data_IF_978095060556
#
_entry.id   IF_978095060556
#
_cell.length_a   1.000
_cell.length_b   1.000
_cell.length_c   1.000
_cell.angle_alpha   90.00
_cell.angle_beta   90.00
_cell.angle_gamma   90.00
#
_symmetry.space_group_name_H-M   'P 1'
#
loop_
_entity.id
_entity.type
_entity.pdbx_description
1 polymer ?
#
# COMPACT_ATOMS: atom_id res chain seq x y z
N UNK A 1 17.05 45.50 24.97
CA UNK A 1 17.82 45.62 23.32
C UNK A 1 18.80 44.03 23.37
N UNK A 2 17.40 43.27 23.37
CA UNK A 2 18.22 41.58 23.03
C UNK A 2 17.00 40.99 22.31
N UNK A 3 17.32 41.63 20.87
CA UNK A 3 16.36 40.45 19.66
C UNK A 3 17.13 40.01 18.79
N UNK A 4 18.83 40.18 18.87
CA UNK A 4 19.39 39.77 17.57
C UNK A 4 20.04 38.25 17.89
N UNK A 5 19.45 37.32 18.72
CA UNK A 5 20.34 35.98 19.13
C UNK A 5 19.57 34.94 18.68
N UNK A 6 18.30 35.13 17.87
CA UNK A 6 17.27 33.84 17.06
C UNK A 6 17.94 33.55 15.66
N UNK A 7 19.05 33.98 15.24
CA UNK A 7 19.28 33.42 13.28
C UNK A 7 20.53 32.79 13.90
N UNK A 8 20.52 31.38 14.61
CA UNK A 8 21.82 30.45 14.80
C UNK A 8 21.58 29.49 15.60
N UNK A 9 20.95 28.45 14.93
CA UNK A 9 20.72 27.10 15.17
C UNK A 9 20.18 26.15 14.12
N UNK A 10 19.85 26.77 13.23
CA UNK A 10 19.30 25.85 11.82
C UNK A 10 20.67 24.75 11.06
N UNK A 11 21.65 24.20 11.72
CA UNK A 11 22.49 23.19 11.84
C UNK A 11 22.82 22.00 12.18
N UNK A 12 21.67 21.46 12.84
CA UNK A 12 22.17 20.43 13.17
C UNK A 12 21.67 19.19 12.82
N UNK A 13 20.43 18.90 11.89
CA UNK A 13 20.23 17.90 10.97
C UNK A 13 20.88 17.62 9.60
N UNK A 14 21.72 17.61 9.10
CA UNK A 14 22.59 17.24 8.04
C UNK A 14 24.12 17.10 8.48
N UNK A 15 24.65 16.75 9.35
CA UNK A 15 26.16 16.54 9.09
C UNK A 15 27.27 17.10 8.23
N UNK A 16 27.52 17.72 7.36
CA UNK A 16 28.50 18.17 6.55
C UNK A 16 27.73 18.31 5.00
N UNK A 17 26.21 18.83 4.79
CA UNK A 17 25.59 19.36 3.97
C UNK A 17 26.20 20.75 3.65
N UNK A 18 26.76 21.26 2.54
CA UNK A 18 26.44 22.70 1.89
C UNK A 18 25.58 22.81 0.97
N UNK A 19 24.89 24.37 1.48
CA UNK A 19 23.89 24.76 0.39
C UNK A 19 23.74 24.59 -1.06
N UNK A 20 24.81 24.53 -1.35
CA UNK A 20 25.26 23.86 -3.09
C UNK A 20 24.63 22.43 -3.28
N UNK A 21 25.45 21.60 -2.43
CA UNK A 21 24.99 20.26 -2.20
C UNK A 21 23.32 20.19 -2.20
N UNK A 22 22.57 20.56 -1.56
CA UNK A 22 21.24 20.51 -0.85
C UNK A 22 20.71 20.81 -2.29
N UNK A 23 20.82 22.33 -2.78
CA UNK A 23 20.23 22.40 -4.44
C UNK A 23 20.77 21.75 -5.72
N UNK A 24 21.56 20.62 -5.43
CA UNK A 24 22.28 19.64 -6.70
C UNK A 24 21.00 18.23 -6.59
N UNK A 25 21.46 18.08 -5.08
CA UNK A 25 20.58 16.88 -4.90
C UNK A 25 18.63 17.42 -5.05
N UNK A 26 18.67 18.16 -4.67
CA UNK A 26 16.99 18.45 -4.78
C UNK A 26 16.58 18.88 -6.43
N UNK A 27 17.61 19.58 -7.48
CA UNK A 27 17.47 19.09 -8.83
C UNK A 27 17.28 18.47 -9.63
N UNK A 28 18.35 17.45 -8.93
CA UNK A 28 18.24 15.32 -9.08
C UNK A 28 16.84 15.09 -8.78
N UNK A 29 16.64 14.88 -7.95
CA UNK A 29 15.06 14.63 -7.59
C UNK A 29 14.30 14.97 -8.62
N UNK A 30 14.21 16.67 -8.63
CA UNK A 30 13.00 17.28 -9.64
C UNK A 30 13.37 16.44 -11.04
N UNK A 31 13.90 16.31 -11.42
CA UNK A 31 14.42 16.37 -12.32
C UNK A 31 13.97 14.75 -12.84
N UNK A 32 14.32 13.70 -11.81
CA UNK A 32 13.66 12.25 -11.75
C UNK A 32 12.74 11.88 -11.67
N UNK A 33 12.16 12.87 -11.30
CA UNK A 33 10.26 12.75 -10.70
C UNK A 33 9.72 12.98 -12.16
N UNK A 34 10.00 14.33 -12.79
CA UNK A 34 9.41 14.60 -13.85
C UNK A 34 9.88 13.49 -15.29
N UNK A 35 11.14 12.90 -15.32
CA UNK A 35 11.28 11.93 -15.98
C UNK A 35 10.38 10.64 -15.91
N UNK A 36 10.07 9.98 -14.67
CA UNK A 36 9.23 9.61 -14.17
C UNK A 36 7.26 9.51 -14.18
N UNK A 37 6.86 10.77 -14.77
CA UNK A 37 5.74 11.23 -15.30
C UNK A 37 5.14 10.23 -16.28
N UNK A 38 5.49 10.24 -17.43
CA UNK A 38 4.79 9.42 -18.39
C UNK A 38 4.47 7.80 -18.03
N UNK A 39 5.10 7.31 -17.25
CA UNK A 39 5.73 6.03 -16.13
C UNK A 39 4.21 6.08 -15.54
N UNK A 40 4.10 7.11 -14.19
CA UNK A 40 3.07 7.40 -13.83
C UNK A 40 1.88 7.29 -14.85
N UNK A 41 1.95 8.21 -15.38
CA UNK A 41 0.51 8.66 -16.44
C UNK A 41 0.30 7.24 -16.99
N UNK A 42 0.73 6.50 -17.22
CA UNK A 42 0.56 5.12 -17.89
C UNK A 42 0.33 4.07 -16.94
N UNK A 43 0.41 3.64 -15.61
CA UNK A 43 0.65 2.97 -14.84
C UNK A 43 -1.01 3.42 -14.15
N UNK A 44 -1.40 4.65 -13.61
CA UNK A 44 -2.35 5.22 -13.63
C UNK A 44 -4.01 5.13 -14.78
N UNK A 45 -3.30 4.63 -15.84
CA UNK A 45 -4.17 4.38 -17.11
C UNK A 45 -4.70 2.93 -17.26
N UNK A 46 -3.56 2.26 -16.69
CA UNK A 46 -3.66 1.02 -16.36
C UNK A 46 -5.28 0.44 -15.28
N UNK A 47 -4.69 1.16 -13.89
CA UNK A 47 -5.18 1.11 -12.64
C UNK A 47 -7.12 1.52 -13.20
N UNK A 48 -7.25 2.60 -13.62
CA UNK A 48 -8.20 2.98 -14.25
C UNK A 48 -9.40 2.41 -14.71
N UNK A 49 -8.28 1.94 -16.27
CA UNK A 49 -9.17 0.64 -17.00
C UNK A 49 -9.40 -0.63 -16.50
N UNK A 50 -8.48 -1.07 -15.05
CA UNK A 50 -8.77 -1.84 -14.13
C UNK A 50 -10.40 -1.98 -13.50
N UNK A 51 -10.29 -0.74 -12.71
CA UNK A 51 -11.45 -0.05 -12.05
C UNK A 51 -12.70 -0.41 -13.10
N UNK A 52 -12.66 0.19 -13.84
CA UNK A 52 -14.06 0.19 -15.24
C UNK A 52 -14.61 -1.22 -15.65
N UNK A 53 -13.24 -1.87 -15.61
CA UNK A 53 -13.53 -3.38 -16.05
C UNK A 53 -14.28 -4.36 -15.19
N UNK A 54 -13.73 -3.70 -13.78
CA UNK A 54 -14.05 -5.06 -12.79
C UNK A 54 -15.36 -4.63 -11.81
N UNK A 55 -15.86 -3.32 -12.02
CA UNK A 55 -17.55 -2.79 -12.11
C UNK A 55 -18.28 -2.90 -13.05
N UNK A 56 -19.50 -3.81 -12.85
CA UNK A 56 -20.11 -3.72 -13.44
C UNK A 56 -21.40 -2.70 -13.82
N UNK A 57 -21.32 -1.70 -12.70
CA UNK A 57 -21.92 -0.84 -12.17
C UNK A 57 -21.37 1.11 -12.62
N UNK A 58 -20.32 0.91 -13.17
CA UNK A 58 -19.39 2.06 -13.84
C UNK A 58 -20.27 2.06 -15.17
N UNK A 59 -20.70 3.80 -14.93
CA UNK A 59 -21.05 4.46 -16.25
C UNK A 59 -19.87 4.42 -16.85
N UNK A 60 -18.86 5.18 -17.07
CA UNK A 60 -17.67 5.68 -17.83
C UNK A 60 -16.66 5.34 -16.66
N UNK A 61 -15.32 5.31 -17.47
CA UNK A 61 -13.92 5.56 -16.37
C UNK A 61 -13.94 7.11 -15.85
N UNK A 62 -14.32 8.02 -16.59
CA UNK A 62 -14.55 9.10 -15.26
C UNK A 62 -15.27 9.05 -13.87
N UNK A 63 -15.95 7.87 -13.86
CA UNK A 63 -16.37 7.94 -12.57
C UNK A 63 -15.74 6.96 -11.84
N UNK A 64 -15.03 6.33 -12.45
CA UNK A 64 -14.28 5.07 -11.09
C UNK A 64 -12.82 5.86 -10.88
N UNK A 65 -12.38 6.79 -11.28
CA UNK A 65 -11.45 7.72 -11.00
C UNK A 65 -11.69 8.38 -9.32
N UNK A 66 -12.56 8.65 -9.00
CA UNK A 66 -12.82 9.30 -7.48
C UNK A 66 -12.98 8.10 -6.69
N UNK A 67 -12.68 7.05 -6.72
CA UNK A 67 -12.68 6.13 -6.29
C UNK A 67 -11.26 5.28 -5.94
N UNK A 68 -10.47 5.65 -6.66
CA UNK A 68 -8.80 5.43 -6.91
C UNK A 68 -8.14 6.15 -6.07
N UNK A 69 -7.14 5.77 -5.09
CA UNK A 69 -6.18 5.94 -4.41
C UNK A 69 -5.16 6.05 -5.29
N UNK A 70 -4.98 7.18 -6.49
CA UNK A 70 -3.84 7.23 -7.67
C UNK A 70 -2.89 8.37 -6.79
N UNK A 71 -3.00 8.48 -5.61
CA UNK A 71 -2.32 10.04 -5.13
C UNK A 71 -1.32 8.87 -4.99
N UNK A 72 -1.27 7.35 -4.13
CA UNK A 72 -0.17 6.53 -3.93
C UNK A 72 1.05 6.19 -4.61
N UNK A 73 0.29 6.28 -6.65
CA UNK A 73 1.62 6.13 -7.40
C UNK A 73 2.70 7.03 -7.27
N UNK A 74 2.18 8.46 -6.92
CA UNK A 74 2.84 9.71 -7.32
C UNK A 74 4.00 9.63 -5.93
N UNK A 75 3.29 9.29 -4.59
CA UNK A 75 4.00 9.16 -3.56
C UNK A 75 5.05 8.05 -3.44
N UNK A 76 4.85 6.76 -4.25
CA UNK A 76 5.69 5.78 -4.11
C UNK A 76 6.76 6.47 -5.23
N UNK A 77 6.82 7.03 -6.30
CA UNK A 77 8.35 7.39 -6.88
C UNK A 77 8.77 8.41 -6.22
N UNK A 78 8.19 9.09 -5.33
CA UNK A 78 8.87 10.19 -4.19
C UNK A 78 9.24 9.54 -3.26
N UNK A 79 8.62 8.15 -2.67
CA UNK A 79 9.76 7.44 -1.81
C UNK A 79 10.72 6.74 -2.31
N UNK A 80 11.09 6.58 -3.35
CA UNK A 80 12.05 5.44 -4.09
C UNK A 80 13.00 6.61 -4.40
N UNK A 81 12.84 8.19 -4.97
CA UNK A 81 13.70 8.89 -4.81
C UNK A 81 14.41 9.90 -3.61
N UNK A 82 14.08 9.10 -2.29
CA UNK A 82 14.31 9.08 -0.76
C UNK A 82 13.77 10.64 -0.11
N UNK A 83 12.73 10.72 -0.88
CA UNK A 83 12.23 12.32 -0.25
C UNK A 83 11.85 12.06 1.65
N UNK A 84 11.93 12.69 1.89
CA UNK A 84 11.50 12.67 2.75
C UNK A 84 9.77 13.20 3.59
N UNK A 85 9.46 13.03 4.73
CA UNK A 85 8.28 12.86 4.67
C UNK A 85 7.02 13.38 4.23
N UNK A 86 7.39 14.00 2.71
CA UNK A 86 6.54 14.60 1.61
C UNK A 86 5.54 12.96 1.29
N UNK A 87 6.08 11.57 1.07
CA UNK A 87 5.47 10.75 0.57
C UNK A 87 4.00 9.79 1.61
N UNK A 88 5.03 10.15 2.70
CA UNK A 88 4.12 9.73 3.95
C UNK A 88 2.82 10.66 3.91
N UNK A 89 2.59 12.01 4.11
CA UNK A 89 1.47 13.21 4.21
C UNK A 89 0.58 12.43 2.92
N UNK A 90 0.90 12.50 1.91
CA UNK A 90 0.47 12.36 0.71
C UNK A 90 -0.63 11.08 0.71
N UNK A 91 0.01 9.67 1.34
CA UNK A 91 -0.35 8.28 1.62
C UNK A 91 -1.46 9.05 2.91
N UNK A 92 -1.34 9.55 3.45
CA UNK A 92 -2.07 9.90 4.92
C UNK A 92 -3.70 10.58 4.56
N UNK A 93 -3.36 11.56 3.28
CA UNK A 93 -4.37 12.62 2.81
C UNK A 93 -4.92 11.39 2.12
N UNK A 94 -4.24 10.51 1.25
CA UNK A 94 -5.07 9.31 0.38
C UNK A 94 -6.21 8.81 1.25
N UNK A 95 -5.54 8.05 2.04
CA UNK A 95 -6.03 7.40 3.59
C UNK A 95 -7.54 7.78 4.10
N UNK A 96 -7.02 9.32 4.46
CA UNK A 96 -8.32 10.35 5.11
C UNK A 96 -9.46 10.19 4.23
N UNK A 97 -8.86 10.23 2.86
CA UNK A 97 -10.36 10.85 2.08
C UNK A 97 -10.76 9.22 1.31
N UNK A 98 -10.35 8.20 1.33
CA UNK A 98 -10.42 7.15 0.61
C UNK A 98 -10.81 5.96 2.02
N UNK A 99 -10.80 5.51 3.26
CA UNK A 99 -10.29 5.38 4.16
C UNK A 99 -9.47 3.52 3.59
N UNK A 100 -8.71 4.09 2.75
CA UNK A 100 -7.39 2.83 2.04
C UNK A 100 -6.05 3.25 2.57
N UNK A 101 -5.29 2.40 3.07
CA UNK A 101 -3.76 2.32 3.21
C UNK A 101 -2.92 1.98 2.93
N UNK A 102 -2.28 2.73 2.48
CA UNK A 102 -1.01 2.35 1.76
C UNK A 102 0.07 2.81 1.93
N UNK A 103 1.04 2.05 2.16
CA UNK A 103 2.41 2.40 2.66
C UNK A 103 3.08 2.66 1.18
N UNK A 104 3.43 4.17 1.58
CA UNK A 104 4.36 4.73 0.59
C UNK A 104 5.51 3.59 -0.19
N UNK A 105 6.13 2.86 0.59
CA UNK A 105 6.93 1.98 0.20
C UNK A 105 6.71 0.67 -0.81
N UNK A 106 5.15 0.41 -0.65
CA UNK A 106 4.73 -0.96 -1.28
C UNK A 106 4.92 -0.72 -3.15
N UNK A 107 5.35 -2.10 -2.94
CA UNK A 107 5.78 -2.12 -5.03
C UNK A 107 4.46 -2.60 -5.40
N UNK A 108 3.64 -2.13 -6.43
CA UNK A 108 2.20 -2.12 -6.59
C UNK A 108 2.48 -2.40 -8.41
N UNK A 109 2.34 -3.03 -9.02
CA UNK A 109 1.70 -3.76 -10.72
C UNK A 109 0.93 -2.75 -11.07
N UNK A 110 0.92 -3.54 -12.41
CA UNK A 110 -0.38 -2.43 -13.23
C UNK A 110 -1.51 -3.30 -13.29
N UNK A 111 -2.15 -2.68 -13.80
CA UNK A 111 -3.88 -3.27 -13.92
C UNK A 111 -4.83 -3.27 -12.49
N UNK A 112 -4.01 -2.74 -11.14
CA UNK A 112 -5.04 -3.18 -9.92
C UNK A 112 -5.82 -2.86 -9.65
N UNK A 113 -6.73 -3.57 -9.11
CA UNK A 113 -8.01 -3.29 -8.67
C UNK A 113 -9.11 -3.03 -6.96
N UNK A 114 -8.88 -2.18 -6.73
CA UNK A 114 -9.42 -2.33 -5.71
C UNK A 114 -10.86 -2.05 -5.29
N UNK A 115 -12.09 -2.86 -4.95
CA UNK A 115 -13.18 -2.16 -4.96
C UNK A 115 -13.60 -2.31 -3.27
N UNK A 116 -14.84 -1.24 -3.58
CA UNK A 116 -14.74 -0.69 -2.05
C UNK A 116 -14.04 -0.21 -1.19
N UNK A 117 -13.03 -1.13 -1.05
CA UNK A 117 -11.54 -0.02 -0.59
C UNK A 117 -11.89 0.38 0.70
N UNK A 118 -12.70 0.50 1.70
CA UNK A 118 -12.77 0.87 2.81
C UNK A 118 -12.24 -0.03 4.14
N UNK A 119 -11.08 0.40 4.73
CA UNK A 119 -10.38 -0.58 5.37
C UNK A 119 -9.27 -1.52 4.56
N UNK A 120 -8.98 -0.82 3.52
CA UNK A 120 -7.96 -2.04 3.03
C UNK A 120 -6.32 -1.14 3.55
N UNK A 121 -5.34 -2.18 3.90
CA UNK A 121 -4.20 -1.91 4.21
C UNK A 121 -3.39 -2.67 3.74
N UNK A 122 -2.42 -1.89 3.33
CA UNK A 122 -1.15 -2.76 2.49
C UNK A 122 -0.03 -1.58 3.07
N UNK A 123 0.57 -2.67 4.12
CA UNK A 123 1.75 -2.29 4.28
C UNK A 123 2.95 -2.12 3.70
N UNK A 124 4.01 -1.22 3.94
CA UNK A 124 5.23 -0.57 2.91
C UNK A 124 6.09 -1.45 2.60
N UNK A 125 6.40 -2.73 2.67
CA UNK A 125 7.14 -3.32 2.70
C UNK A 125 6.55 -4.79 1.47
N UNK A 126 5.01 -4.88 1.48
CA UNK A 126 4.58 -5.31 0.33
C UNK A 126 4.64 -5.11 -0.83
N UNK A 127 5.05 -6.80 -1.63
CA UNK A 127 5.06 -6.42 -3.09
C UNK A 127 3.81 -7.13 -4.21
N UNK A 128 3.00 -6.43 -4.75
CA UNK A 128 1.97 -7.18 -5.84
C UNK A 128 2.29 -6.94 -6.95
N UNK A 129 2.11 -8.22 -7.73
CA UNK A 129 2.38 -8.16 -9.07
C UNK A 129 1.21 -7.59 -10.26
N UNK A 130 0.74 -7.69 -11.09
CA UNK A 130 -0.17 -7.78 -11.84
C UNK A 130 -1.62 -7.89 -12.03
N UNK A 131 -2.36 -7.25 -12.37
CA UNK A 131 -3.71 -7.42 -12.61
C UNK A 131 -4.12 -8.16 -11.05
N UNK A 132 -3.93 -7.65 -10.21
CA UNK A 132 -4.46 -8.04 -8.45
C UNK A 132 -5.44 -7.52 -8.32
N UNK A 133 -6.06 -8.28 -7.50
CA UNK A 133 -7.88 -7.46 -6.84
C UNK A 133 -7.69 -7.68 -5.52
N UNK A 134 -8.59 -6.42 -4.70
CA UNK A 134 -8.85 -6.19 -3.63
C UNK A 134 -10.23 -6.06 -3.69
N UNK A 135 -10.77 -6.40 -1.93
CA UNK A 135 -11.70 -5.90 -2.04
C UNK A 135 -11.76 -5.21 -0.33
N UNK A 136 -12.85 -4.23 0.06
CA UNK A 136 -12.88 -4.01 1.37
C UNK A 136 -12.46 -5.02 2.21
N UNK A 137 -11.44 -3.92 3.27
CA UNK A 137 -10.94 -4.23 4.41
C UNK A 137 -10.13 -5.46 4.35
N UNK A 138 -9.08 -6.18 3.06
CA UNK A 138 -8.33 -6.68 3.27
C UNK A 138 -7.12 -6.06 3.74
N UNK A 139 -6.20 -6.87 4.46
CA UNK A 139 -4.93 -6.23 5.22
C UNK A 139 -4.10 -7.29 4.62
N UNK A 140 -3.22 -6.81 4.31
CA UNK A 140 -1.44 -7.36 3.78
C UNK A 140 -0.41 -6.40 4.88
N UNK A 141 -0.27 -7.30 6.03
CA UNK A 141 0.17 -6.64 6.98
C UNK A 141 1.54 -7.34 7.66
N UNK A 142 2.03 -7.26 8.26
CA UNK A 142 3.00 -7.06 9.36
C UNK A 142 2.66 -9.11 10.21
N UNK A 143 3.44 -10.00 10.40
CA UNK A 143 2.68 -10.87 11.36
C UNK A 143 3.14 -10.39 13.10
N UNK A 144 4.48 -9.83 13.15
CA UNK A 144 4.39 -9.12 14.38
C UNK A 144 5.03 -7.73 14.45
N UNK A 145 4.62 -6.91 15.29
CA UNK A 145 5.42 -5.16 15.24
C UNK A 145 6.49 -5.47 16.38
N UNK A 146 6.21 -6.99 16.83
CA UNK A 146 7.34 -6.88 18.59
C UNK A 146 8.64 -6.00 18.18
N UNK A 147 9.61 -6.58 16.72
CA UNK A 147 10.78 -5.85 16.84
C UNK A 147 10.65 -4.56 17.00
N UNK A 148 9.56 -3.35 16.93
CA UNK A 148 9.59 -1.99 16.49
C UNK A 148 10.74 -2.03 15.51
N UNK A 149 11.69 -0.32 15.89
CA UNK A 149 12.05 -0.15 14.97
C UNK A 149 13.41 -1.08 14.32
N UNK A 150 13.52 -1.84 15.02
CA UNK A 150 14.51 -2.91 14.05
C UNK A 150 13.92 -3.91 13.20
N UNK A 151 12.55 -3.39 12.98
CA UNK A 151 11.86 -3.39 11.79
C UNK A 151 12.24 -3.19 10.49
N UNK A 152 12.87 -2.05 10.58
CA UNK A 152 12.98 -0.93 10.02
C UNK A 152 13.92 -1.22 8.93
N UNK A 153 13.27 -1.20 7.38
CA UNK A 153 14.18 -1.96 5.97
C UNK A 153 13.79 -3.15 6.05
N UNK A 154 13.16 -3.82 6.48
CA UNK A 154 13.09 -5.89 6.91
C UNK A 154 11.72 -6.26 5.82
N UNK A 155 11.71 -6.73 5.12
CA UNK A 155 10.85 -7.60 4.22
C UNK A 155 9.88 -8.00 5.68
N UNK A 156 8.87 -7.33 5.76
CA UNK A 156 8.06 -7.64 6.92
C UNK A 156 6.03 -8.13 6.54
N UNK A 157 5.62 -7.85 5.22
CA UNK A 157 4.79 -7.94 4.45
C UNK A 157 4.79 -8.56 3.31
N UNK A 158 3.76 -9.05 3.18
CA UNK A 158 3.54 -10.86 2.02
C UNK A 158 3.94 -10.29 0.82
N UNK A 159 4.26 -11.18 -0.20
CA UNK A 159 3.95 -11.07 -1.70
C UNK A 159 2.47 -11.49 -1.98
N UNK A 160 2.11 -10.86 -3.31
CA UNK A 160 1.03 -10.92 -3.78
C UNK A 160 1.58 -11.22 -5.27
N UNK A 161 1.61 -12.56 -6.08
CA UNK A 161 1.94 -12.49 -7.14
C UNK A 161 0.83 -12.35 -8.33
N UNK A 162 0.92 -12.26 -9.79
CA UNK A 162 -0.17 -11.77 -11.03
C UNK A 162 -0.94 -12.39 -10.48
N UNK A 163 -2.32 -12.08 -11.13
CA UNK A 163 -3.48 -12.33 -11.30
C UNK A 163 -4.04 -13.30 -10.10
N UNK A 164 -3.82 -12.55 -8.98
CA UNK A 164 -3.90 -13.05 -7.43
C UNK A 164 -5.63 -12.15 -7.25
N UNK A 165 -6.60 -12.52 -6.80
CA UNK A 165 -7.66 -11.79 -6.02
C UNK A 165 -8.06 -12.72 -4.99
N UNK A 166 -8.18 -11.32 -3.63
CA UNK A 166 -8.20 -11.53 -2.17
C UNK A 166 -9.63 -10.45 -2.10
N UNK A 167 -10.74 -11.13 -1.52
CA UNK A 167 -11.71 -10.90 -1.13
C UNK A 167 -11.97 -10.66 0.20
N UNK A 168 -13.00 -9.81 0.38
CA UNK A 168 -13.43 -8.80 1.69
C UNK A 168 -12.79 -9.92 3.27
N UNK A 169 -12.50 -8.49 3.91
CA UNK A 169 -12.14 -9.13 5.27
C UNK A 169 -10.66 -9.73 5.26
N UNK A 170 -10.09 -10.49 3.87
CA UNK A 170 -8.78 -11.20 4.12
C UNK A 170 -8.18 -10.84 4.79
N UNK A 171 -7.00 -11.32 5.99
CA UNK A 171 -5.46 -10.69 6.26
C UNK A 171 -4.78 -11.72 5.75
N UNK A 172 -3.97 -11.41 5.34
CA UNK A 172 -2.39 -11.72 4.80
C UNK A 172 -1.23 -11.34 5.08
N UNK A 173 -0.31 -11.91 6.35
CA UNK A 173 0.46 -11.48 7.18
C UNK A 173 1.59 -11.99 6.56
N UNK A 174 2.80 -11.54 7.23
CA UNK A 174 4.20 -11.90 7.19
C UNK A 174 5.13 -11.48 5.83
N UNK A 175 6.32 -11.28 6.04
CA UNK A 175 7.04 -11.05 4.60
C UNK A 175 7.63 -12.20 4.10
N UNK A 176 7.26 -13.76 4.69
CA UNK A 176 7.42 -14.60 4.25
C UNK A 176 6.73 -15.50 2.95
N UNK A 177 5.63 -14.53 3.35
CA UNK A 177 4.19 -15.43 3.14
C UNK A 177 4.37 -15.10 1.48
N UNK A 178 3.92 -15.90 0.65
CA UNK A 178 3.73 -15.75 -0.84
C UNK A 178 2.10 -16.57 -1.07
N UNK A 179 2.01 -15.25 -2.07
CA UNK A 179 0.38 -16.09 -2.94
C UNK A 179 0.66 -16.51 -3.88
N UNK A 180 0.38 -17.21 -4.84
CA UNK A 180 0.81 -17.98 -5.74
C UNK A 180 -0.39 -17.24 -6.96
N UNK A 181 -0.09 -17.28 -8.24
CA UNK A 181 -0.15 -16.67 -9.17
C UNK A 181 -1.85 -17.49 -9.54
N UNK A 182 -2.42 -16.40 -9.65
CA UNK A 182 -4.00 -16.90 -10.32
C UNK A 182 -4.47 -17.47 -9.10
N UNK A 183 -4.13 -17.66 -8.07
CA UNK A 183 -4.66 -17.88 -6.59
C UNK A 183 -6.25 -17.01 -5.99
N UNK A 184 -6.87 -17.64 -5.45
CA UNK A 184 -8.46 -16.81 -4.89
C UNK A 184 -8.00 -17.17 -3.24
N UNK A 185 -8.25 -15.90 -2.48
CA UNK A 185 -8.38 -16.03 -1.47
C UNK A 185 -9.49 -15.75 -0.48
N UNK A 186 -10.73 -16.50 -0.24
CA UNK A 186 -11.94 -16.38 0.45
C UNK A 186 -11.83 -14.92 1.19
N UNK A 187 -13.16 -14.56 1.26
CA UNK A 187 -13.02 -13.49 2.48
C UNK A 187 -13.21 -13.72 3.85
N UNK A 188 -13.11 -13.07 4.47
CA UNK A 188 -12.77 -13.20 6.29
C UNK A 188 -11.67 -14.59 6.36
N UNK A 189 -10.85 -14.52 5.56
CA UNK A 189 -9.50 -15.59 5.73
C UNK A 189 -8.38 -14.97 6.59
N UNK A 190 -7.82 -15.71 7.50
CA UNK A 190 -6.55 -15.48 7.47
C UNK A 190 -5.38 -16.22 7.45
N UNK A 191 -4.91 -15.37 6.97
CA UNK A 191 -3.35 -16.48 5.81
C UNK A 191 -2.01 -15.78 6.33
N UNK A 192 -0.87 -17.04 6.64
CA UNK A 192 -0.02 -16.67 7.63
C UNK A 192 1.18 -17.48 6.95
N UNK A 193 0.87 -18.11 5.90
CA UNK A 193 1.70 -19.73 5.23
C UNK A 193 1.60 -18.55 3.87
N UNK A 194 2.72 -19.61 2.60
CA UNK A 194 2.53 -19.52 1.29
C UNK A 194 1.77 -20.27 0.88
N UNK A 195 0.75 -19.45 -0.51
CA UNK A 195 -0.05 -20.39 -1.31
C UNK A 195 0.37 -20.56 -2.56
N UNK A 196 0.44 -22.14 -3.07
CA UNK A 196 0.80 -22.30 -4.36
C UNK A 196 0.02 -21.65 -5.40
N UNK A 197 0.71 -21.35 -6.67
CA UNK A 197 -0.28 -20.65 -7.60
C UNK A 197 -1.15 -21.22 -7.57
N UNK A 198 -2.56 -20.68 -8.49
CA UNK A 198 -3.49 -20.88 -9.07
C UNK A 198 -4.71 -21.97 -8.12
N UNK A 199 -4.27 -21.89 -7.00
CA UNK A 199 -5.01 -22.38 -5.81
C UNK A 199 -5.66 -21.44 -4.90
N UNK A 200 -7.11 -22.27 -4.47
CA UNK A 200 -7.65 -21.46 -3.32
C UNK A 200 -8.05 -21.79 -2.26
N UNK A 201 -7.98 -20.49 -1.63
CA UNK A 201 -8.07 -20.72 0.06
C UNK A 201 -9.37 -20.12 0.57
N UNK A 202 -9.89 -21.31 1.02
CA UNK A 202 -11.02 -20.83 1.99
C UNK A 202 -10.97 -21.24 2.99
N UNK A 203 -12.28 -21.17 4.19
CA UNK A 203 -12.92 -21.53 5.07
C UNK A 203 -13.31 -22.38 5.29
N UNK A 204 -12.82 -23.67 5.71
CA UNK A 204 -14.25 -25.39 5.15
C UNK A 204 -15.44 -25.08 5.96
N UNK A 205 -15.32 -24.80 7.37
CA UNK A 205 -16.48 -24.39 8.00
C UNK A 205 -16.28 -23.67 9.56
N UNK A 206 -17.36 -22.66 9.42
CA UNK A 206 -17.05 -21.70 10.83
C UNK A 206 -18.14 -22.31 11.66
N UNK A 207 -17.65 -23.23 12.55
CA UNK A 207 -18.84 -23.33 13.88
C UNK A 207 -18.70 -22.01 14.57
N UNK A 208 -19.98 -22.04 14.46
CA UNK A 208 -20.95 -20.58 15.33
C UNK A 208 -21.40 -21.42 16.73
N UNK A 209 -20.97 -21.28 17.52
CA UNK A 209 -21.34 -21.58 18.89
C UNK A 209 -22.59 -20.58 19.35
N UNK A 210 -23.79 -20.90 20.14
CA UNK A 210 -24.47 -20.02 20.75
C UNK A 210 -24.66 -20.93 21.75
N UNK A 211 -24.38 -19.47 22.68
CA UNK A 211 -24.04 -20.42 24.08
C UNK A 211 -25.64 -19.05 24.83
N UNK A 212 -26.18 -20.04 25.73
CA UNK A 212 -27.23 -19.17 26.45
C UNK A 212 -26.42 -18.97 27.99
N UNK A 213 -26.93 -17.90 28.34
CA UNK A 213 -26.60 -17.37 29.88
C UNK A 213 -26.26 -18.52 31.01
N UNK A 214 -25.26 -18.97 31.61
CA UNK A 214 -25.30 -20.15 32.54
C UNK A 214 -24.66 -21.35 31.87
N UNK A 215 -24.51 -21.72 30.71
CA UNK A 215 -23.79 -22.49 30.46
C UNK A 215 -22.41 -22.40 30.80
N UNK A 216 -21.86 -23.38 31.29
CA UNK A 216 -19.95 -23.01 31.72
C UNK A 216 -19.45 -24.04 30.66
N UNK A 217 -18.35 -24.13 30.11
CA UNK A 217 -17.65 -24.91 29.89
C UNK A 217 -17.43 -26.25 30.65
#
# INVERSE_FOLDING_TARGET
>A
DDRDDLVGSGNHLCGGCTSDSICEQTADICTKFFDALPEIQRTLLTDVQALYDGDPAAGSKEEVIFTYPGLYRIAHVLYDLGVPIIPRVMTEIAHSSTGIDIGAGAHIGEYFFIDHGTGVVIGETTTIGDHVKLYQGVTLGALSTRGGQRLAGVKRHPTIEDNVTIYSNASVLGGETVIGEGSVIAGSTFVTFSVPPHSRVSVKEQEIRVRQPGERD
#
